data_IF_867654047542
#
_entry.id   IF_867654047542
#
_cell.length_a   1.000
_cell.length_b   1.000
_cell.length_c   1.000
_cell.angle_alpha   90.00
_cell.angle_beta   90.00
_cell.angle_gamma   90.00
#
_symmetry.space_group_name_H-M   'P 1'
#
loop_
_entity.id
_entity.type
_entity.pdbx_description
1 polymer ?
#
# COMPACT_ATOMS: atom_id res chain seq x y z
N UNK A 1 2.66 25.15 24.42
CA UNK A 1 3.91 24.31 23.75
C UNK A 1 3.03 22.70 23.21
N UNK A 2 2.76 22.63 21.75
CA UNK A 2 2.32 21.73 20.83
C UNK A 2 3.21 20.85 20.53
N UNK A 3 3.22 19.53 21.51
CA UNK A 3 4.18 18.26 20.57
C UNK A 3 3.80 18.08 19.61
N UNK A 4 4.52 18.09 18.21
CA UNK A 4 4.00 17.74 17.30
C UNK A 4 3.32 15.87 17.42
N UNK A 5 2.45 15.44 17.18
CA UNK A 5 2.18 13.64 16.64
C UNK A 5 2.90 13.43 15.38
N UNK A 6 4.16 13.86 15.32
CA UNK A 6 4.77 12.95 14.36
C UNK A 6 4.00 11.44 14.16
N UNK A 7 3.78 11.04 14.03
CA UNK A 7 3.54 9.25 13.58
C UNK A 7 4.78 9.14 12.83
N UNK A 8 6.06 8.59 13.66
CA UNK A 8 7.01 8.21 12.55
C UNK A 8 6.63 7.30 11.56
N UNK A 9 6.26 6.78 10.91
CA UNK A 9 5.79 5.41 9.98
C UNK A 9 7.22 4.72 10.34
N UNK A 10 7.33 3.50 10.58
CA UNK A 10 8.12 2.42 10.50
C UNK A 10 8.87 2.65 9.16
N UNK A 11 10.27 2.56 9.43
CA UNK A 11 11.26 2.48 8.03
C UNK A 11 11.19 1.90 7.30
N UNK A 12 10.45 0.79 6.98
CA UNK A 12 9.59 -0.34 5.87
C UNK A 12 9.85 0.15 4.51
N UNK A 13 10.77 -0.89 3.68
CA UNK A 13 11.09 -0.55 2.13
C UNK A 13 9.84 -0.79 1.74
N UNK A 14 9.06 -0.39 0.82
CA UNK A 14 8.33 -0.86 -0.12
C UNK A 14 8.71 -1.48 -1.04
N UNK A 15 9.51 -2.62 -0.49
CA UNK A 15 10.03 -3.72 -1.70
C UNK A 15 9.48 -5.13 -1.10
N UNK A 16 9.49 -6.44 -1.97
CA UNK A 16 9.10 -7.54 -1.74
C UNK A 16 9.53 -8.43 -0.20
N UNK A 17 11.33 -8.09 -0.62
CA UNK A 17 11.63 -8.19 0.86
C UNK A 17 11.77 -7.60 2.17
N UNK A 18 11.54 -6.22 1.60
CA UNK A 18 11.07 -5.30 3.11
C UNK A 18 9.83 -5.82 3.74
N UNK A 19 8.67 -5.86 2.69
CA UNK A 19 7.29 -6.13 3.24
C UNK A 19 7.83 -7.65 4.23
N UNK A 20 8.10 -8.61 3.15
CA UNK A 20 7.80 -10.23 3.93
C UNK A 20 9.33 -10.15 4.87
N UNK A 21 10.00 -9.13 5.44
CA UNK A 21 10.78 -9.09 6.57
C UNK A 21 9.66 -8.50 7.41
N UNK A 22 8.98 -7.60 7.75
CA UNK A 22 8.44 -6.74 8.24
C UNK A 22 6.65 -7.38 9.13
N UNK A 23 6.54 -8.16 7.80
CA UNK A 23 5.27 -9.16 8.18
C UNK A 23 5.33 -9.94 9.89
N UNK A 24 4.28 -10.29 9.77
CA UNK A 24 4.23 -11.15 11.40
C UNK A 24 4.66 -12.91 10.62
N UNK A 25 4.41 -14.03 10.48
CA UNK A 25 4.39 -14.97 10.25
C UNK A 25 3.40 -15.68 9.92
N UNK A 26 2.12 -15.25 10.26
CA UNK A 26 0.83 -16.09 9.85
C UNK A 26 0.38 -14.89 8.53
N UNK A 27 1.00 -14.04 7.98
CA UNK A 27 0.62 -12.92 7.26
C UNK A 27 2.14 -13.60 6.06
N UNK A 28 3.29 -13.70 6.45
CA UNK A 28 4.11 -14.07 5.08
C UNK A 28 3.94 -15.30 4.33
N UNK A 29 2.98 -16.01 4.82
CA UNK A 29 2.34 -17.59 3.96
C UNK A 29 1.75 -16.80 2.97
N UNK A 30 0.38 -16.00 3.16
CA UNK A 30 -0.47 -15.14 2.38
C UNK A 30 0.59 -14.33 1.38
N UNK A 31 1.39 -13.90 1.93
CA UNK A 31 2.48 -12.65 1.18
C UNK A 31 2.77 -13.47 0.17
N UNK A 32 3.17 -14.33 0.24
CA UNK A 32 4.37 -15.49 -0.82
C UNK A 32 3.19 -16.22 -1.56
N UNK A 33 1.83 -15.99 -1.12
CA UNK A 33 0.69 -16.64 -1.94
C UNK A 33 0.60 -16.06 -3.39
N UNK A 34 0.03 -14.52 -2.61
CA UNK A 34 -0.40 -13.45 -3.52
C UNK A 34 1.10 -12.90 -4.83
N UNK A 35 2.75 -12.89 -4.02
CA UNK A 35 3.38 -13.00 -4.90
C UNK A 35 3.51 -14.20 -6.28
N UNK A 36 3.71 -15.26 -5.46
CA UNK A 36 3.18 -16.39 -6.58
C UNK A 36 2.15 -16.14 -7.31
N UNK A 37 1.29 -15.34 -7.62
CA UNK A 37 0.36 -15.74 -7.88
C UNK A 37 0.19 -14.25 -9.30
N UNK A 38 0.78 -13.22 -8.18
CA UNK A 38 1.59 -12.19 -9.58
C UNK A 38 2.51 -12.67 -10.37
N UNK A 39 3.38 -13.68 -9.91
CA UNK A 39 4.26 -14.61 -11.34
C UNK A 39 3.87 -15.12 -11.79
N UNK A 40 2.40 -15.89 -11.67
CA UNK A 40 2.11 -17.25 -12.66
C UNK A 40 0.77 -16.15 -13.65
N UNK A 41 0.87 -14.51 -13.58
CA UNK A 41 0.10 -13.49 -14.36
C UNK A 41 -1.18 -13.89 -13.37
N UNK A 42 -1.56 -14.27 -12.26
CA UNK A 42 -2.83 -14.08 -11.50
C UNK A 42 -3.13 -12.89 -11.08
N UNK A 43 -3.91 -12.71 -10.97
CA UNK A 43 -4.22 -11.22 -9.99
C UNK A 43 -3.92 -11.53 -8.96
N UNK A 44 -2.98 -10.93 -7.74
CA UNK A 44 -2.63 -10.80 -6.51
C UNK A 44 -4.13 -10.47 -5.86
N UNK A 45 -4.88 -11.03 -4.50
CA UNK A 45 -5.73 -10.25 -3.14
C UNK A 45 -5.84 -9.15 -3.30
N UNK A 46 -4.80 -8.73 -3.02
CA UNK A 46 -3.64 -7.48 -2.42
C UNK A 46 -2.63 -7.05 -3.34
N UNK A 47 -2.33 -5.61 -3.60
CA UNK A 47 -1.66 -5.48 -4.01
C UNK A 47 -0.27 -4.94 -2.75
N UNK A 48 0.72 -4.90 -3.66
CA UNK A 48 2.21 -4.56 -3.01
C UNK A 48 2.15 -3.04 -1.86
N UNK A 49 1.26 -2.05 -2.12
CA UNK A 49 0.70 -1.28 -1.03
C UNK A 49 -0.05 -1.76 -0.01
N UNK A 50 -0.98 -2.44 -0.55
CA UNK A 50 -1.99 -2.62 1.20
C UNK A 50 -0.57 -4.01 1.86
N UNK A 51 -0.31 -4.93 1.16
CA UNK A 51 1.35 -5.30 1.89
C UNK A 51 1.58 -4.80 2.81
N UNK A 52 2.27 -3.63 2.58
CA UNK A 52 3.20 -2.47 3.03
C UNK A 52 2.53 -2.01 3.86
N UNK A 53 1.20 -1.39 3.96
CA UNK A 53 0.20 -1.04 4.83
C UNK A 53 0.01 -2.34 6.30
N UNK A 54 -0.43 -3.08 5.79
CA UNK A 54 -0.03 -4.42 6.34
C UNK A 54 0.84 -4.79 7.44
N UNK A 55 2.16 -4.61 7.09
CA UNK A 55 3.36 -4.45 7.29
C UNK A 55 3.93 -3.56 8.79
N UNK A 56 3.58 -2.37 7.95
CA UNK A 56 3.25 -1.00 8.94
C UNK A 56 2.65 -1.68 10.60
N UNK A 57 1.31 -2.01 10.09
CA UNK A 57 0.27 -1.95 11.68
C UNK A 57 1.14 -3.06 11.63
N UNK A 58 1.31 -4.23 11.52
CA UNK A 58 2.29 -5.15 12.49
C UNK A 58 2.72 -4.78 13.48
N UNK A 59 4.24 -3.90 12.96
CA UNK A 59 5.01 -3.53 13.95
C UNK A 59 4.31 -2.68 15.29
N UNK A 60 3.15 -2.66 15.18
CA UNK A 60 2.43 -1.89 16.74
C UNK A 60 2.76 -2.96 17.47
N UNK A 61 2.63 -4.66 17.29
CA UNK A 61 2.28 -6.01 18.28
C UNK A 61 1.26 -5.87 18.39
N UNK A 62 0.77 -6.26 20.07
CA UNK A 62 -0.47 -5.55 20.47
C UNK A 62 -0.69 -4.98 20.61
N UNK A 63 -0.19 -3.65 20.72
CA UNK A 63 -0.89 -2.57 20.77
C UNK A 63 -2.05 -2.02 19.88
N UNK A 64 -3.29 -1.85 20.47
CA UNK A 64 -4.76 -1.32 19.39
C UNK A 64 -4.90 -0.17 19.54
N UNK A 65 -3.78 1.00 20.40
CA UNK A 65 -3.94 2.07 20.31
C UNK A 65 -2.28 2.46 18.92
N UNK A 66 -1.62 2.35 19.17
CA UNK A 66 -0.63 2.26 18.28
C UNK A 66 -0.78 1.74 16.78
N UNK A 67 -1.90 0.35 17.50
CA UNK A 67 -2.08 -0.34 15.37
C UNK A 67 -3.29 0.71 14.55
N UNK A 68 -4.15 0.91 14.79
CA UNK A 68 -5.36 2.48 14.86
C UNK A 68 -3.94 3.55 14.17
N UNK A 69 -3.55 4.11 15.70
CA UNK A 69 -2.36 5.17 14.86
C UNK A 69 -1.50 4.97 13.59
N UNK A 70 -1.27 3.91 13.17
CA UNK A 70 -0.58 3.41 12.05
C UNK A 70 -0.72 3.44 10.75
N UNK A 71 -2.40 2.59 10.84
CA UNK A 71 -3.47 2.34 9.61
C UNK A 71 -4.05 3.92 9.19
N UNK A 72 -3.86 4.74 9.95
CA UNK A 72 -4.16 6.10 9.30
C UNK A 72 -3.09 7.21 8.86
N UNK A 73 -1.33 6.31 9.52
CA UNK A 73 -0.83 7.18 9.03
C UNK A 73 -0.06 6.44 7.91
N UNK A 74 -0.59 4.71 7.43
CA UNK A 74 0.15 4.73 6.50
C UNK A 74 -0.80 4.90 4.76
N UNK A 75 -2.61 4.66 5.73
CA UNK A 75 -3.46 5.39 4.73
C UNK A 75 -3.16 6.24 4.08
N UNK A 76 -2.84 7.42 5.16
CA UNK A 76 -2.63 9.33 4.76
C UNK A 76 -1.45 9.13 3.50
N UNK A 77 -0.23 7.95 3.71
CA UNK A 77 1.16 7.90 2.96
C UNK A 77 0.87 7.68 2.06
N UNK A 78 0.17 6.94 1.76
CA UNK A 78 -0.08 5.89 0.52
C UNK A 78 -0.86 7.15 -0.32
N UNK A 79 -2.11 7.94 0.28
CA UNK A 79 -2.73 8.70 -0.62
C UNK A 79 -1.67 9.96 -1.22
N UNK A 80 -0.60 10.43 -0.25
CA UNK A 80 -0.02 11.45 -0.88
C UNK A 80 1.27 10.84 -1.62
N UNK A 81 1.52 9.37 -1.88
CA UNK A 81 1.90 8.79 -2.81
C UNK A 81 1.29 8.78 -4.19
N UNK A 82 0.11 8.62 -3.81
CA UNK A 82 -0.65 8.66 -5.43
C UNK A 82 -0.86 10.21 -5.52
N UNK A 83 -0.98 10.92 -4.85
CA UNK A 83 -0.67 12.10 -5.68
C UNK A 83 0.29 12.83 -6.36
N UNK A 84 1.64 12.73 -5.20
CA UNK A 84 2.77 12.88 -5.97
C UNK A 84 3.21 11.74 -7.46
N UNK A 85 2.25 10.48 -7.81
CA UNK A 85 2.54 10.11 -8.64
C UNK A 85 1.47 10.52 -10.20
N UNK A 86 0.76 11.33 -9.35
CA UNK A 86 -0.48 12.23 -10.24
C UNK A 86 -0.20 13.35 -11.00
N UNK A 87 -0.65 13.32 -12.15
CA UNK A 87 0.01 15.17 -13.32
C UNK A 87 -0.66 15.74 -13.01
N UNK A 88 -1.82 15.86 -11.39
CA UNK A 88 -2.82 16.71 -11.15
C UNK A 88 -3.88 16.84 -12.11
N UNK A 89 -4.25 15.51 -12.97
CA UNK A 89 -5.46 16.32 -13.61
C UNK A 89 -6.53 15.02 -12.98
N UNK A 90 -7.84 15.56 -12.42
CA UNK A 90 -8.41 14.59 -12.17
C UNK A 90 -9.53 14.39 -13.85
N UNK A 91 -9.75 13.49 -14.36
CA UNK A 91 -10.15 13.07 -15.16
C UNK A 91 -11.46 13.01 -14.51
N UNK A 92 -12.95 12.64 -15.40
CA UNK A 92 -14.34 12.37 -15.17
C UNK A 92 -13.71 10.95 -15.53
N UNK A 93 -14.60 10.02 -15.00
CA UNK A 93 -14.99 8.74 -15.13
C UNK A 93 -15.15 8.21 -16.88
N UNK A 94 -16.08 9.19 -17.51
CA UNK A 94 -15.77 9.08 -19.40
C UNK A 94 -15.12 9.71 -19.89
N UNK A 95 -14.40 10.81 -19.15
CA UNK A 95 -12.81 10.66 -20.00
C UNK A 95 -11.76 9.82 -20.40
N UNK A 96 -11.37 9.03 -18.72
CA UNK A 96 -11.11 8.00 -18.05
C UNK A 96 -11.16 6.91 -19.08
N UNK A 97 -12.46 6.20 -19.49
CA UNK A 97 -13.21 5.32 -20.52
C UNK A 97 -12.67 5.59 -21.69
N UNK A 98 -13.00 6.92 -22.32
CA UNK A 98 -12.36 7.24 -23.76
C UNK A 98 -11.01 7.38 -23.99
N UNK A 99 -10.20 7.68 -23.02
CA UNK A 99 -8.79 7.48 -23.14
C UNK A 99 -8.00 5.67 -22.94
N UNK A 100 -8.78 4.57 -22.44
CA UNK A 100 -8.80 3.55 -22.63
C UNK A 100 -9.35 2.95 -23.73
N UNK A 101 -10.20 3.40 -24.13
CA UNK A 101 -10.43 2.67 -25.26
C UNK A 101 -9.81 3.38 -27.09
N UNK A 102 -9.55 4.40 -26.77
CA UNK A 102 -8.01 4.87 -27.38
C UNK A 102 -6.59 4.16 -27.59
N UNK A 103 -6.68 3.82 -26.19
CA UNK A 103 -5.21 3.01 -26.07
C UNK A 103 -5.19 1.71 -27.00
N UNK A 104 -6.44 1.19 -26.59
CA UNK A 104 -6.52 -0.29 -27.17
C UNK A 104 -6.45 -0.51 -28.76
N UNK A 105 -6.79 0.93 -29.17
CA UNK A 105 -6.75 0.27 -30.83
C UNK A 105 -5.51 0.85 -31.52
N UNK A 106 -4.43 0.66 -30.87
CA UNK A 106 -3.15 1.41 -31.27
C UNK A 106 -2.15 0.28 -31.69
#
# INVERSE_FOLDING_TARGET
MSTPRTTELPDIPRTIGGIAAALETHWQDKFWDDVRRIHDGISARMTIDDWWRQAVIDTAGEDTVRRATLEDAADLHLIELAKADSDGITMSHDEAMAVYEQTQVS
#
